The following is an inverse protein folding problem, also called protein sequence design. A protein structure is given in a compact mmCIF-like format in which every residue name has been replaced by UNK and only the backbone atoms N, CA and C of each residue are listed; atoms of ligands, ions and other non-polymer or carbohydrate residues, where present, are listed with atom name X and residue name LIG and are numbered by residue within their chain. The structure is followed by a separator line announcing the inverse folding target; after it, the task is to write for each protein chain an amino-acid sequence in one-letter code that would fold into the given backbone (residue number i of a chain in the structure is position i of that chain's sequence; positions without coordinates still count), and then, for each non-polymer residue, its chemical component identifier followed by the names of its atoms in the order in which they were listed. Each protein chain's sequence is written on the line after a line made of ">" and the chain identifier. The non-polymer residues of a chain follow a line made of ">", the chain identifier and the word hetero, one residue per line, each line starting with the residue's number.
data_IF_157260236195
#
_entry.id   IF_157260236195
#
_cell.length_a   1.000
_cell.length_b   1.000
_cell.length_c   1.000
_cell.angle_alpha   90.00
_cell.angle_beta   90.00
_cell.angle_gamma   90.00
#
_symmetry.space_group_name_H-M   'P 1'
#
loop_
_entity.id
_entity.type
_entity.pdbx_description
1 polymer ?
#
# COMPACT_ATOMS: atom_id res chain seq x y z
N UNK A 1 -5.33 14.01 52.05
CA UNK A 1 -6.19 13.22 51.67
C UNK A 1 -6.06 13.26 50.20
N UNK A 2 -5.11 14.21 49.55
CA UNK A 2 -4.80 14.03 47.86
C UNK A 2 -4.02 13.07 47.28
N UNK A 3 -3.25 12.77 48.46
CA UNK A 3 -1.87 11.71 47.78
C UNK A 3 -2.61 10.39 47.49
N UNK A 4 -2.98 9.84 48.24
CA UNK A 4 -3.97 8.71 48.11
C UNK A 4 -4.77 8.09 46.92
N UNK A 5 -5.67 9.81 46.46
CA UNK A 5 -6.38 9.43 45.30
C UNK A 5 -5.90 10.02 44.04
N UNK A 6 -4.23 10.56 44.00
CA UNK A 6 -3.78 10.22 42.74
C UNK A 6 -3.46 9.10 42.59
N UNK A 7 -2.93 8.41 43.40
CA UNK A 7 -1.93 6.80 43.20
C UNK A 7 -3.36 6.09 42.75
N UNK A 8 -4.29 6.56 43.17
CA UNK A 8 -5.55 5.67 42.84
C UNK A 8 -5.91 5.58 41.03
N UNK A 9 -5.50 6.99 40.90
CA UNK A 9 -6.13 7.42 39.78
C UNK A 9 -5.06 6.98 38.70
N UNK A 10 -4.12 7.21 38.90
CA UNK A 10 -3.40 6.58 38.42
C UNK A 10 -3.10 5.00 37.88
N UNK A 11 -3.68 4.54 38.53
CA UNK A 11 -4.14 3.15 38.87
C UNK A 11 -4.98 2.84 37.70
N UNK A 12 -6.21 3.36 37.69
CA UNK A 12 -7.33 3.30 36.91
C UNK A 12 -7.16 3.65 35.59
N UNK A 13 -6.10 4.56 35.23
CA UNK A 13 -5.83 5.08 34.08
C UNK A 13 -4.73 3.90 33.52
N UNK A 14 -3.63 3.53 34.40
CA UNK A 14 -2.66 2.68 33.94
C UNK A 14 -3.29 1.32 33.39
N UNK A 15 -4.53 0.36 34.53
CA UNK A 15 -5.54 -0.31 34.18
C UNK A 15 -6.39 -0.23 33.14
N UNK A 16 -6.79 1.37 32.95
CA UNK A 16 -7.53 1.68 31.86
C UNK A 16 -6.89 1.27 30.49
N UNK A 17 -5.83 2.24 30.01
CA UNK A 17 -4.49 1.59 29.18
C UNK A 17 -4.33 0.33 28.70
N UNK A 18 -4.15 -0.29 29.98
CA UNK A 18 -3.43 -1.96 30.01
C UNK A 18 -4.68 -2.50 29.45
N UNK A 19 -5.62 -2.12 29.43
CA UNK A 19 -6.92 -3.01 28.86
C UNK A 19 -7.85 -2.75 28.06
N UNK A 20 -7.15 -1.53 27.01
CA UNK A 20 -7.82 -0.87 25.33
C UNK A 20 -7.50 -2.28 24.92
N UNK A 21 -6.43 -2.97 25.19
CA UNK A 21 -6.44 -4.11 23.63
C UNK A 21 -7.55 -4.88 23.74
N UNK A 22 -8.29 -4.76 24.48
CA UNK A 22 -9.36 -5.73 24.53
C UNK A 22 -10.65 -4.85 24.51
N UNK A 23 -10.81 -4.27 24.31
CA UNK A 23 -11.99 -3.21 24.62
C UNK A 23 -12.74 -2.87 22.97
N UNK A 24 -11.47 -2.57 22.29
CA UNK A 24 -11.58 -2.21 20.96
C UNK A 24 -12.16 -3.17 20.03
N UNK A 25 -13.42 -4.16 19.11
CA UNK A 25 -13.60 -4.82 18.53
C UNK A 25 -13.53 -4.85 17.19
N UNK A 26 -13.52 -6.12 16.19
CA UNK A 26 -13.10 -5.83 15.12
C UNK A 26 -14.01 -5.40 14.27
N UNK A 27 -14.88 -5.22 14.77
CA UNK A 27 -16.67 -4.79 14.25
C UNK A 27 -16.05 -2.90 14.51
N UNK A 28 -16.01 -3.13 15.99
CA UNK A 28 -15.65 -1.16 16.04
C UNK A 28 -14.61 -0.56 14.94
N UNK A 29 -13.49 -1.07 14.64
CA UNK A 29 -12.57 -0.59 13.68
C UNK A 29 -13.09 -0.57 12.11
N UNK A 30 -13.59 -1.78 11.91
CA UNK A 30 -14.26 -1.45 10.67
C UNK A 30 -15.69 -0.78 10.48
N UNK A 31 -16.03 -0.03 11.40
CA UNK A 31 -16.85 0.61 11.73
C UNK A 31 -16.52 2.33 11.61
N UNK A 32 -15.24 2.44 12.29
CA UNK A 32 -14.82 3.36 12.47
C UNK A 32 -13.63 3.70 10.66
N UNK A 33 -13.13 2.49 10.45
CA UNK A 33 -11.91 2.82 9.20
C UNK A 33 -13.21 3.18 8.20
N UNK A 34 -14.43 2.22 8.08
CA UNK A 34 -15.40 2.68 6.81
C UNK A 34 -15.76 3.82 6.98
N UNK A 35 -16.34 4.71 7.72
CA UNK A 35 -16.42 5.94 8.17
C UNK A 35 -15.63 7.31 7.57
N UNK A 36 -14.14 6.63 7.07
CA UNK A 36 -13.48 7.48 6.32
C UNK A 36 -12.88 7.12 4.76
N UNK A 37 -13.75 6.09 4.65
CA UNK A 37 -13.94 5.66 3.51
C UNK A 37 -15.19 6.03 2.43
N UNK A 38 -15.00 6.42 1.04
CA UNK A 38 -16.21 6.56 0.43
C UNK A 38 -17.25 5.60 0.24
N UNK A 39 -18.13 6.23 -0.04
CA UNK A 39 -19.64 5.48 0.03
C UNK A 39 -19.49 3.78 -0.11
N UNK A 40 -18.49 3.87 -1.61
CA UNK A 40 -18.99 2.83 -2.45
C UNK A 40 -17.54 1.41 -2.52
N UNK A 41 -17.33 2.20 -1.06
CA UNK A 41 -16.27 1.16 -0.62
C UNK A 41 -16.40 0.69 0.90
N UNK A 42 -15.77 -0.85 0.98
CA UNK A 42 -15.87 -0.78 2.03
C UNK A 42 -14.59 -1.90 2.74
N UNK A 43 -14.12 -1.81 3.28
CA UNK A 43 -13.07 -2.57 3.97
C UNK A 43 -13.40 -3.52 5.51
N UNK A 44 -13.36 -4.89 5.34
CA UNK A 44 -13.43 -5.67 6.45
C UNK A 44 -12.14 -6.31 6.99
N UNK A 45 -12.54 -6.34 8.33
CA UNK A 45 -11.29 -6.98 9.04
C UNK A 45 -11.88 -8.92 9.46
N UNK A 46 -10.59 -9.42 9.92
CA UNK A 46 -10.61 -10.58 9.63
C UNK A 46 -10.90 -10.69 12.02
N UNK A 47 -11.64 -11.99 12.16
CA UNK A 47 -11.96 -11.74 13.47
C UNK A 47 -10.72 -12.11 14.16
N UNK A 48 -9.90 -12.68 13.70
CA UNK A 48 -8.46 -13.33 14.20
C UNK A 48 -7.82 -12.02 14.62
N UNK A 49 -7.72 -11.32 15.52
CA UNK A 49 -6.19 -10.45 16.10
C UNK A 49 -5.84 -10.47 16.84
N UNK A 50 -4.77 -9.78 17.27
CA UNK A 50 -3.35 -10.21 18.54
C UNK A 50 -3.18 -8.78 18.62
N UNK A 51 -3.52 -7.67 19.52
CA UNK A 51 -2.78 -6.83 20.06
C UNK A 51 -2.03 -6.87 20.75
N UNK A 52 -1.05 -6.65 21.06
CA UNK A 52 0.26 -6.58 22.08
C UNK A 52 1.26 -5.04 22.09
N UNK A 53 2.16 -4.95 23.04
CA UNK A 53 2.80 -3.74 22.65
C UNK A 53 3.51 -3.55 22.18
N UNK A 54 4.07 -4.71 21.02
CA UNK A 54 4.87 -4.33 19.99
C UNK A 54 4.01 -4.01 18.42
N UNK A 55 2.79 -4.08 18.46
CA UNK A 55 1.53 -3.71 17.48
C UNK A 55 0.74 -4.61 17.10
N UNK A 56 -0.07 -4.84 16.23
CA UNK A 56 -1.33 -5.73 15.80
C UNK A 56 -1.20 -6.58 14.51
N UNK A 57 -1.63 -7.73 15.38
CA UNK A 57 -1.55 -8.21 14.13
C UNK A 57 -3.33 -8.89 13.63
N UNK A 58 -3.09 -9.05 12.52
CA UNK A 58 -5.02 -8.76 12.00
C UNK A 58 -4.66 -10.38 11.14
N UNK A 59 -5.30 -11.30 11.31
CA UNK A 59 -5.37 -12.67 9.81
C UNK A 59 -5.31 -12.19 8.74
N UNK A 60 -6.65 -11.35 8.68
CA UNK A 60 -6.98 -10.56 7.13
C UNK A 60 -7.87 -9.51 7.07
N UNK A 61 -7.50 -8.39 6.49
CA UNK A 61 -8.35 -7.07 5.57
C UNK A 61 -8.60 -7.26 4.73
N UNK A 62 -10.11 -7.39 4.04
CA UNK A 62 -10.59 -7.16 2.89
C UNK A 62 -11.27 -5.72 2.77
N UNK A 63 -10.42 -5.39 0.79
CA UNK A 63 -11.04 -4.21 0.96
C UNK A 63 -12.36 -4.28 -0.22
N UNK A 64 -13.46 -4.07 -0.19
CA UNK A 64 -14.22 -4.17 -1.31
C UNK A 64 -15.05 -2.86 -2.11
N UNK A 65 -15.11 -2.95 -3.29
CA UNK A 65 -16.15 -2.15 -4.02
C UNK A 65 -17.72 -2.67 -3.13
N UNK A 66 -19.15 -1.87 -3.72
CA UNK A 66 -20.22 -2.56 -4.09
C UNK A 66 -20.40 -3.79 -4.57
N UNK A 67 -19.21 -3.70 -5.67
CA UNK A 67 -19.54 -5.09 -7.49
C UNK A 67 -18.62 -6.36 -6.99
N UNK A 68 -17.32 -6.01 -5.81
CA UNK A 68 -16.19 -6.95 -5.93
C UNK A 68 -15.38 -6.42 -4.80
N UNK A 69 -15.10 -7.47 -3.99
CA UNK A 69 -13.41 -7.27 -3.40
C UNK A 69 -12.22 -7.24 -4.53
N UNK A 70 -11.77 -5.90 -4.08
CA UNK A 70 -10.68 -5.42 -5.02
C UNK A 70 -9.26 -5.90 -4.42
N UNK A 71 -8.89 -6.00 -2.96
CA UNK A 71 -7.91 -6.00 -2.47
C UNK A 71 -8.13 -7.34 -1.46
N UNK A 72 -7.36 -8.34 -1.32
CA UNK A 72 -7.26 -9.09 0.20
C UNK A 72 -6.05 -9.05 0.49
N UNK A 73 -5.73 -8.48 2.15
CA UNK A 73 -4.41 -8.45 2.59
C UNK A 73 -4.36 -9.57 3.66
N UNK A 74 -3.59 -10.82 4.19
CA UNK A 74 -3.88 -11.59 5.23
C UNK A 74 -1.80 -11.62 5.84
N UNK A 75 -2.12 -11.93 7.21
CA UNK A 75 -1.15 -12.08 7.82
C UNK A 75 -0.82 -11.06 7.65
N UNK A 76 -1.17 -9.95 8.36
CA UNK A 76 -1.10 -8.40 8.65
C UNK A 76 -0.15 -8.06 9.87
N UNK A 77 1.19 -8.19 10.11
CA UNK A 77 0.97 -7.20 11.01
C UNK A 77 1.58 -6.11 11.09
N UNK A 78 1.59 -4.64 11.72
CA UNK A 78 1.28 -3.77 12.30
C UNK A 78 2.45 -3.44 13.41
N UNK A 79 3.56 -2.76 13.19
CA UNK A 79 4.31 -2.52 14.64
C UNK A 79 4.25 -1.35 14.91
N UNK A 80 4.30 -0.37 15.62
CA UNK A 80 3.84 1.23 16.27
C UNK A 80 4.95 1.59 16.34
N UNK A 81 6.26 1.00 16.98
CA UNK A 81 7.44 1.86 17.17
C UNK A 81 7.84 1.80 16.43
N UNK A 82 8.66 2.92 16.26
CA UNK A 82 10.10 3.69 15.09
C UNK A 82 10.87 1.82 14.54
N UNK A 83 10.76 1.76 13.46
CA UNK A 83 10.22 2.55 12.15
C UNK A 83 8.69 2.24 12.13
N UNK A 84 8.14 2.76 12.76
CA UNK A 84 6.42 2.18 12.06
C UNK A 84 6.29 1.38 10.46
N UNK A 85 6.38 -0.26 10.99
CA UNK A 85 6.32 -0.81 10.03
C UNK A 85 4.81 -1.87 9.93
N UNK A 86 4.44 -1.69 8.22
CA UNK A 86 3.38 -2.46 8.13
C UNK A 86 3.42 -3.33 7.13
N UNK A 87 3.74 -4.84 7.83
CA UNK A 87 3.87 -5.92 7.02
C UNK A 87 2.64 -6.88 6.55
N UNK A 88 2.77 -6.88 5.45
CA UNK A 88 1.50 -7.90 4.84
C UNK A 88 2.01 -9.17 4.27
N UNK A 89 1.83 -10.75 4.59
CA UNK A 89 2.53 -11.87 3.95
C UNK A 89 2.20 -11.74 2.41
N UNK A 90 0.87 -11.56 2.38
CA UNK A 90 0.09 -11.99 0.88
C UNK A 90 -0.97 -10.90 1.00
N UNK A 91 -0.71 -10.57 -0.30
CA UNK A 91 -2.03 -9.45 -0.92
C UNK A 91 -2.30 -9.98 -2.31
N UNK A 92 -3.41 -9.97 -2.21
CA UNK A 92 -4.09 -10.89 -3.59
C UNK A 92 -5.13 -9.44 -4.01
N UNK A 93 -4.47 -9.08 -5.67
CA UNK A 93 -5.42 -8.05 -5.98
C UNK A 93 -6.30 -8.96 -7.11
N UNK A 94 -7.79 -8.16 -7.06
CA UNK A 94 -8.32 -8.57 -8.30
C UNK A 94 -8.35 -7.62 -9.42
N UNK A 95 -7.71 -7.92 -10.87
CA UNK A 95 -7.78 -7.16 -11.89
C UNK A 95 -9.26 -7.22 -12.60
N UNK A 96 -10.02 -8.13 -12.72
CA UNK A 96 -11.50 -7.62 -13.35
C UNK A 96 -11.87 -6.75 -12.53
N UNK A 97 -11.97 -6.72 -10.81
CA UNK A 97 -12.44 -5.42 -10.30
C UNK A 97 -11.98 -4.36 -10.10
N UNK A 98 -10.49 -4.32 -10.31
CA UNK A 98 -9.92 -3.16 -10.58
C UNK A 98 -10.14 -2.51 -11.82
N UNK A 99 -10.27 -3.52 -13.03
CA UNK A 99 -10.54 -2.74 -14.41
C UNK A 99 -11.88 -2.30 -14.42
N UNK A 100 -12.93 -2.66 -13.89
CA UNK A 100 -14.13 -1.84 -13.03
C UNK A 100 -14.61 -0.85 -12.90
N UNK A 101 -13.32 -0.76 -11.74
CA UNK A 101 -13.14 0.77 -10.73
C UNK A 101 -13.73 1.76 -12.15
N UNK A 102 -14.80 2.64 -11.70
CA UNK A 102 -15.04 4.23 -12.85
C UNK A 102 -14.62 5.14 -12.12
N UNK A 103 -13.18 5.47 -12.46
CA UNK A 103 -12.96 7.26 -12.35
C UNK A 103 -13.77 8.21 -12.93
N UNK A 104 -14.52 8.57 -12.80
CA UNK A 104 -15.42 9.70 -12.84
C UNK A 104 -15.12 10.85 -12.72
N UNK A 105 -14.31 11.08 -13.33
CA UNK A 105 -13.74 12.51 -14.31
C UNK A 105 -14.44 13.87 -13.86
N UNK A 106 -15.81 13.77 -13.54
CA UNK A 106 -16.83 14.60 -13.56
C UNK A 106 -16.54 15.11 -11.88
N UNK A 107 -16.22 14.63 -10.99
CA UNK A 107 -15.78 14.84 -9.49
C UNK A 107 -15.10 16.54 -9.79
N UNK A 108 -15.92 16.97 -8.80
CA UNK A 108 -15.58 18.95 -9.21
C UNK A 108 -14.31 18.59 -7.98
N UNK A 109 -13.46 17.99 -7.30
CA UNK A 109 -12.67 18.23 -6.74
C UNK A 109 -11.57 17.10 -7.20
N UNK A 110 -10.61 16.76 -7.49
CA UNK A 110 -9.78 15.85 -7.10
C UNK A 110 -8.65 15.88 -5.81
N UNK A 111 -8.78 14.90 -4.55
CA UNK A 111 -7.99 14.79 -3.53
C UNK A 111 -6.59 15.05 -4.35
N UNK A 112 -5.43 15.54 -3.24
CA UNK A 112 -4.62 16.65 -3.36
C UNK A 112 -3.38 15.97 -2.83
N UNK A 113 -2.51 15.35 -3.67
CA UNK A 113 -1.59 14.75 -2.85
C UNK A 113 -0.26 15.01 -2.46
N UNK A 114 -0.46 16.84 -1.92
CA UNK A 114 -0.18 17.01 -0.76
C UNK A 114 -0.61 16.92 0.18
N UNK A 115 -2.28 17.31 0.10
CA UNK A 115 -2.75 16.09 1.64
C UNK A 115 -2.75 15.08 2.25
N UNK A 116 -2.26 14.29 1.13
CA UNK A 116 -2.08 12.76 1.30
C UNK A 116 -0.96 13.10 2.28
N UNK A 117 0.12 13.09 1.54
CA UNK A 117 1.45 13.19 1.85
C UNK A 117 1.54 13.79 3.10
N UNK A 118 0.76 15.29 3.34
CA UNK A 118 0.80 15.56 5.06
C UNK A 118 0.03 14.68 6.04
N UNK A 119 -0.60 13.86 5.81
CA UNK A 119 -1.32 13.02 6.92
C UNK A 119 -0.69 11.73 6.94
N UNK A 120 0.28 11.38 5.97
CA UNK A 120 1.11 10.11 6.08
C UNK A 120 2.44 10.24 7.03
N UNK A 121 2.11 9.21 8.18
CA UNK A 121 2.86 9.01 9.24
C UNK A 121 4.38 8.52 8.65
N UNK A 122 5.50 9.02 8.74
CA UNK A 122 6.90 7.92 8.86
C UNK A 122 6.44 6.40 9.04
N UNK A 123 6.84 6.04 7.87
CA UNK A 123 6.43 4.71 7.76
C UNK A 123 7.05 3.63 6.82
N UNK A 124 7.35 2.30 6.92
CA UNK A 124 7.28 1.59 5.73
C UNK A 124 6.36 0.40 5.88
N UNK A 125 5.77 0.30 4.11
CA UNK A 125 5.05 -0.87 3.84
C UNK A 125 5.90 -1.86 3.13
N UNK A 126 5.39 -3.23 3.48
CA UNK A 126 6.17 -4.30 2.79
C UNK A 126 5.22 -5.26 2.36
N UNK A 127 4.93 -5.77 1.42
CA UNK A 127 4.20 -6.58 1.01
C UNK A 127 5.08 -7.53 0.17
N UNK A 128 5.25 -9.21 1.04
CA UNK A 128 6.13 -9.64 1.09
C UNK A 128 5.78 -10.66 -0.83
N UNK A 129 4.36 -10.80 -0.81
CA UNK A 129 3.73 -11.88 -2.00
C UNK A 129 2.41 -11.04 -2.95
N UNK A 130 2.58 -10.50 -3.33
CA UNK A 130 1.39 -9.60 -4.25
C UNK A 130 0.75 -10.47 -5.32
N UNK A 131 -0.31 -11.28 -5.17
CA UNK A 131 -0.47 -12.18 -6.63
C UNK A 131 -1.81 -11.30 -7.31
N UNK A 132 -1.75 -11.37 -8.59
CA UNK A 132 -2.96 -10.73 -9.10
C UNK A 132 -3.95 -11.83 -9.90
N UNK A 133 -5.23 -11.85 -9.55
CA UNK A 133 -5.89 -12.64 -9.66
C UNK A 133 -7.16 -12.32 -10.46
N UNK A 134 -8.10 -13.19 -11.82
CA UNK A 134 -8.57 -12.92 -12.45
C UNK A 134 -7.92 -12.07 -13.83
N UNK A 135 -6.93 -12.57 -14.28
CA UNK A 135 -5.98 -11.88 -15.21
C UNK A 135 -6.26 -12.63 -16.94
N UNK A 136 -7.18 -13.22 -17.07
CA UNK A 136 -7.31 -14.23 -17.93
C UNK A 136 -7.26 -12.96 -19.52
N UNK A 137 -7.63 -12.06 -19.33
CA UNK A 137 -8.48 -10.54 -20.34
C UNK A 137 -6.85 -10.17 -20.66
N UNK A 138 -5.23 -10.89 -19.90
CA UNK A 138 -4.38 -10.00 -20.12
C UNK A 138 -3.47 -10.75 -21.34
N UNK A 139 -3.89 -10.41 -22.11
CA UNK A 139 -3.46 -11.58 -23.73
C UNK A 139 -1.45 -11.17 -24.06
N UNK A 140 -1.18 -9.79 -23.61
CA UNK A 140 0.27 -9.21 -23.48
C UNK A 140 1.18 -10.46 -22.96
N UNK A 141 1.88 -10.70 -23.73
CA UNK A 141 2.55 -11.74 -22.90
C UNK A 141 3.70 -11.50 -21.88
N UNK A 142 4.23 -10.15 -21.99
CA UNK A 142 5.34 -9.83 -21.04
C UNK A 142 4.84 -9.42 -19.58
N UNK A 143 3.91 -8.84 -20.09
CA UNK A 143 2.36 -8.09 -18.91
C UNK A 143 1.83 -9.54 -17.99
N UNK A 144 1.51 -10.51 -19.11
CA UNK A 144 0.53 -11.93 -18.42
C UNK A 144 1.81 -12.40 -17.54
N UNK A 145 2.89 -12.26 -18.40
CA UNK A 145 4.03 -12.96 -17.10
C UNK A 145 4.70 -12.13 -15.76
N UNK A 146 4.36 -10.58 -16.11
CA UNK A 146 4.91 -10.08 -14.86
C UNK A 146 3.67 -9.91 -13.75
N UNK A 147 2.24 -9.90 -14.40
CA UNK A 147 1.00 -9.51 -13.50
C UNK A 147 0.72 -11.46 -12.68
N UNK A 148 1.37 -12.06 -13.32
CA UNK A 148 0.66 -13.66 -12.69
C UNK A 148 1.76 -14.11 -11.67
N UNK A 149 3.38 -13.30 -11.94
CA UNK A 149 4.63 -14.13 -11.10
C UNK A 149 4.08 -13.30 -9.82
N UNK A 150 4.75 -14.03 -8.72
CA UNK A 150 5.14 -13.06 -6.89
C UNK A 150 5.44 -11.72 -7.12
N UNK A 151 5.41 -11.00 -6.80
CA UNK A 151 5.98 -9.26 -6.49
C UNK A 151 5.88 -9.43 -5.19
N UNK A 152 7.29 -8.88 -4.53
CA UNK A 152 7.09 -8.38 -3.43
C UNK A 152 7.12 -6.97 -3.47
N UNK A 153 6.67 -5.92 -2.65
CA UNK A 153 6.87 -4.50 -2.90
C UNK A 153 7.00 -3.82 -0.99
N UNK A 154 8.32 -2.98 -1.49
CA UNK A 154 8.88 -2.09 0.10
C UNK A 154 8.31 -0.70 -0.61
N UNK A 155 7.39 0.17 0.40
CA UNK A 155 7.34 1.11 0.43
C UNK A 155 7.85 2.25 1.57
N UNK A 156 8.53 2.68 1.47
CA UNK A 156 8.90 4.00 2.56
C UNK A 156 8.85 5.46 2.52
N UNK A 157 8.25 5.57 3.42
CA UNK A 157 7.99 7.09 3.51
C UNK A 157 8.71 7.52 4.82
N UNK A 158 9.76 8.68 4.57
CA UNK A 158 10.79 9.03 5.59
C UNK A 158 9.95 10.41 5.80
N UNK A 159 8.83 11.00 6.01
CA UNK A 159 8.58 12.25 6.14
C UNK A 159 8.68 13.35 4.97
N UNK A 160 9.59 13.69 3.89
CA UNK A 160 10.33 13.90 2.85
C UNK A 160 9.72 13.87 1.47
N UNK A 161 10.02 12.08 1.44
CA UNK A 161 10.04 11.77 0.11
C UNK A 161 9.38 10.13 0.36
N UNK A 162 8.61 9.53 -0.52
CA UNK A 162 8.36 7.89 -1.21
C UNK A 162 9.03 7.44 -2.03
N UNK A 163 9.89 6.27 -1.42
CA UNK A 163 10.40 5.41 -2.00
C UNK A 163 9.38 4.29 -2.37
N UNK A 164 9.85 3.77 -3.46
CA UNK A 164 8.89 2.77 -3.49
C UNK A 164 9.91 1.53 -4.30
N UNK A 165 10.26 0.15 -4.01
CA UNK A 165 11.24 -0.75 -4.36
C UNK A 165 10.17 -2.38 -4.40
N UNK A 166 10.48 -2.66 -6.03
CA UNK A 166 9.75 -3.71 -6.22
C UNK A 166 10.52 -4.92 -6.94
N UNK A 167 10.20 -6.11 -6.28
CA UNK A 167 10.79 -7.30 -6.81
C UNK A 167 10.27 -8.23 -7.62
N UNK A 168 10.16 -9.01 -8.76
CA UNK A 168 9.35 -10.31 -9.14
C UNK A 168 10.34 -11.46 -9.64
N UNK A 169 9.86 -12.35 -9.10
CA UNK A 169 10.53 -13.62 -9.16
C UNK A 169 9.59 -14.16 -9.63
N UNK A 170 10.50 -15.73 -11.26
CA UNK A 170 9.82 -16.42 -11.74
C UNK A 170 10.49 -17.82 -11.43
N UNK A 171 9.70 -18.72 -10.90
CA UNK A 171 11.06 -19.70 -10.45
C UNK A 171 12.24 -19.80 -9.95
N UNK A 172 11.98 -18.64 -9.02
CA UNK A 172 13.34 -18.74 -8.40
C UNK A 172 14.06 -17.54 -8.68
N UNK A 173 14.05 -17.12 -9.84
CA UNK A 173 14.83 -15.90 -11.03
C UNK A 173 14.18 -14.81 -10.49
N UNK A 174 14.87 -14.15 -10.06
CA UNK A 174 14.86 -12.48 -10.25
C UNK A 174 14.75 -12.35 -11.85
N UNK A 175 13.45 -11.67 -11.92
CA UNK A 175 12.92 -11.09 -13.40
C UNK A 175 13.25 -9.86 -13.90
N UNK A 176 12.49 -8.71 -12.38
CA UNK A 176 12.14 -7.87 -12.50
C UNK A 176 12.71 -6.95 -11.44
N UNK A 177 13.28 -5.87 -11.31
CA UNK A 177 13.57 -4.93 -9.80
C UNK A 177 13.22 -3.90 -10.22
N UNK A 178 12.40 -2.85 -9.69
CA UNK A 178 12.06 -1.43 -9.59
C UNK A 178 12.33 -0.75 -8.72
N UNK A 179 12.80 0.23 -8.54
CA UNK A 179 13.08 1.15 -7.79
C UNK A 179 12.76 3.00 -7.95
N UNK A 180 11.71 3.41 -7.43
CA UNK A 180 11.47 5.01 -7.52
C UNK A 180 11.33 5.69 -6.32
N UNK A 181 11.27 6.99 -6.55
CA UNK A 181 11.29 7.77 -5.45
C UNK A 181 10.11 8.87 -6.23
N UNK A 182 9.44 9.21 -5.12
CA UNK A 182 8.38 9.91 -5.29
C UNK A 182 8.30 11.36 -4.26
N UNK A 183 9.21 12.79 -4.87
CA UNK A 183 9.53 14.14 -3.69
C UNK A 183 8.49 15.18 -4.34
N UNK A 184 7.72 15.92 -3.20
CA UNK A 184 7.33 16.58 -3.43
C UNK A 184 8.23 17.93 -3.23
N UNK A 185 7.93 19.13 -4.64
CA UNK A 185 8.93 19.72 -4.86
C UNK A 185 7.87 21.14 -5.04
N UNK A 186 8.09 22.40 -4.66
CA UNK A 186 7.69 23.18 -4.97
C UNK A 186 5.95 23.45 -5.58
N UNK A 187 5.56 22.56 -4.66
CA UNK A 187 3.91 22.22 -4.94
C UNK A 187 3.23 21.44 -6.47
N UNK A 188 4.52 20.54 -6.58
CA UNK A 188 4.42 19.59 -7.57
C UNK A 188 5.42 18.41 -7.16
N UNK A 189 4.93 17.36 -7.81
CA UNK A 189 5.89 16.25 -6.77
C UNK A 189 6.59 15.61 -8.79
N UNK A 190 8.12 15.27 -8.04
CA UNK A 190 9.23 14.54 -8.93
C UNK A 190 8.97 13.13 -8.58
N UNK A 191 8.64 12.49 -9.50
CA UNK A 191 8.69 11.00 -9.47
C UNK A 191 10.07 10.33 -10.70
N UNK A 192 10.98 9.60 -10.16
CA UNK A 192 11.80 9.27 -10.79
C UNK A 192 12.19 7.73 -10.12
N UNK A 193 12.69 7.00 -11.10
CA UNK A 193 13.11 5.83 -10.77
C UNK A 193 13.30 4.57 -12.05
N UNK A 194 14.12 3.59 -11.90
CA UNK A 194 14.58 2.67 -12.56
C UNK A 194 13.96 1.64 -12.54
N UNK A 195 13.74 0.74 -13.61
CA UNK A 195 13.38 -0.78 -13.81
C UNK A 195 14.33 -1.78 -15.01
N UNK A 196 14.69 -2.45 -14.18
CA UNK A 196 15.53 -3.74 -14.71
C UNK A 196 14.83 -4.88 -15.02
N UNK A 197 14.41 -5.29 -15.97
CA UNK A 197 13.66 -6.48 -16.40
C UNK A 197 14.10 -7.49 -17.37
N UNK A 198 13.81 -8.63 -16.99
CA UNK A 198 14.69 -9.84 -17.79
C UNK A 198 13.43 -11.30 -17.74
N UNK A 199 12.58 -10.93 -18.99
CA UNK A 199 11.69 -11.77 -19.16
C UNK A 199 12.39 -13.52 -19.43
N UNK A 200 13.63 -12.89 -20.43
CA UNK A 200 14.14 -14.50 -20.40
C UNK A 200 15.59 -14.18 -20.40
N UNK A 201 16.74 -15.39 -19.91
CA UNK A 201 18.06 -15.12 -20.45
C UNK A 201 18.78 -14.08 -21.83
N UNK A 202 18.23 -13.73 -22.81
CA UNK A 202 18.47 -13.25 -24.08
C UNK A 202 17.71 -12.17 -24.47
N UNK A 203 16.59 -11.37 -23.13
CA UNK A 203 16.03 -10.50 -22.99
C UNK A 203 16.38 -9.65 -22.05
N UNK A 204 16.58 -8.59 -22.30
CA UNK A 204 16.75 -7.20 -21.01
C UNK A 204 16.40 -5.94 -21.23
N UNK A 205 15.73 -5.49 -20.46
CA UNK A 205 15.17 -4.20 -20.77
C UNK A 205 15.31 -3.45 -19.73
N UNK A 206 16.16 -2.12 -19.89
CA UNK A 206 16.72 -1.25 -18.55
C UNK A 206 15.62 0.29 -18.95
N UNK A 207 14.26 -0.09 -18.07
CA UNK A 207 13.92 1.72 -18.18
C UNK A 207 14.43 2.82 -17.01
N UNK A 208 14.59 4.08 -17.41
CA UNK A 208 14.90 5.61 -16.34
C UNK A 208 13.85 6.46 -17.21
N UNK A 209 13.32 6.90 -15.94
CA UNK A 209 12.35 7.55 -15.98
C UNK A 209 12.29 8.69 -14.92
N UNK A 210 11.96 10.21 -15.53
CA UNK A 210 11.77 11.36 -14.42
C UNK A 210 10.77 11.99 -15.22
N UNK A 211 9.77 12.56 -14.21
CA UNK A 211 8.50 13.00 -14.46
C UNK A 211 8.26 13.77 -12.90
N UNK A 212 7.65 14.90 -13.59
CA UNK A 212 7.04 16.07 -12.67
C UNK A 212 5.43 16.28 -12.81
N UNK A 213 4.75 15.87 -11.75
CA UNK A 213 2.87 15.35 -11.64
C UNK A 213 2.56 16.84 -10.96
N UNK A 214 1.57 17.28 -11.32
CA UNK A 214 0.90 18.00 -10.77
C UNK A 214 0.14 17.20 -9.07
N UNK A 215 -0.39 18.17 -8.58
CA UNK A 215 -0.82 17.82 -7.22
C UNK A 215 -2.01 17.09 -7.42
N UNK A 216 -2.90 16.98 -8.78
CA UNK A 216 -4.48 16.33 -8.27
C UNK A 216 -4.39 14.84 -8.96
N UNK A 217 -4.24 13.39 -7.40
CA UNK A 217 -4.31 12.55 -7.68
C UNK A 217 -4.79 11.70 -9.15
N UNK A 218 -6.26 11.84 -9.06
CA UNK A 218 -7.52 11.33 -10.08
C UNK A 218 -6.85 11.94 -11.23
N UNK A 219 -6.25 13.28 -11.78
CA UNK A 219 -6.09 14.23 -12.72
C UNK A 219 -3.99 14.02 -12.76
N UNK A 220 -3.73 13.14 -12.88
CA UNK A 220 -2.14 13.46 -12.72
C UNK A 220 -1.83 13.54 -14.02
N UNK A 221 -1.22 14.48 -14.65
CA UNK A 221 -0.27 14.77 -16.00
C UNK A 221 1.05 15.02 -16.21
N UNK A 222 1.75 13.58 -16.01
CA UNK A 222 3.05 13.55 -15.85
C UNK A 222 3.45 14.42 -16.99
N UNK A 223 5.17 14.96 -16.69
CA UNK A 223 5.86 15.77 -17.80
C UNK A 223 7.05 15.12 -17.59
N UNK A 224 7.72 14.72 -18.03
CA UNK A 224 9.08 14.30 -18.45
C UNK A 224 9.48 13.39 -19.28
N UNK A 225 10.57 12.54 -18.82
CA UNK A 225 11.45 11.68 -20.07
C UNK A 225 11.03 10.37 -19.62
N UNK A 226 11.13 9.67 -20.49
CA UNK A 226 11.39 8.33 -20.53
C UNK A 226 12.62 7.71 -21.63
N UNK A 227 13.40 6.89 -21.05
CA UNK A 227 14.77 6.22 -21.96
C UNK A 227 14.39 4.66 -21.37
N UNK A 228 14.22 3.69 -22.90
CA UNK A 228 14.03 2.51 -22.37
C UNK A 228 15.28 2.11 -23.65
N UNK A 229 16.08 1.14 -23.24
CA UNK A 229 17.06 0.75 -23.66
C UNK A 229 16.88 -0.70 -23.45
N UNK A 230 17.10 -1.65 -24.70
CA UNK A 230 16.64 -3.14 -24.55
C UNK A 230 17.74 -3.55 -25.61
N UNK A 231 17.91 -4.77 -24.99
CA UNK A 231 19.09 -6.31 -25.41
C UNK A 231 17.92 -7.17 -25.98
N UNK A 232 18.23 -7.52 -27.18
CA UNK A 232 17.11 -8.66 -27.95
C UNK A 232 18.19 -9.02 -28.94
N UNK A 233 17.99 -10.74 -29.05
CA UNK A 233 18.99 -11.41 -29.60
C UNK A 233 18.25 -11.42 -31.11
#
# INVERSE_FOLDING_TARGET
>A
MGKRWLFLLLLFILAGIGSLPWWITSQQLEQLANRFLAPDYTLQIGNERSLNMNGLQLSQLRFSTTQCNLVTLNNIQLNWWAPRRLEVEQATLDYICLNSLHVNDNEKTSPKLTALFSSLPTAEVVIKRLKVINTENVTQPLLNQLITSDLSIVANYDGKRLQINTETTKNGALILQHSSTLTPQNGLFHWQGRTDFQPTEKQTYHLTFSAQMNDELLRLKPRGEIMLNWQNP
#
